data_IF_415901626858
#
_entry.id   IF_415901626858
#
_cell.length_a   1.000
_cell.length_b   1.000
_cell.length_c   1.000
_cell.angle_alpha   90.00
_cell.angle_beta   90.00
_cell.angle_gamma   90.00
#
_symmetry.space_group_name_H-M   'P 1'
#
loop_
_entity.id
_entity.type
_entity.pdbx_description
1 polymer ?
#
# COMPACT_ATOMS: atom_id res chain seq x y z
N UNK A 1 -6.34 -2.54 27.45
CA UNK A 1 -4.87 -2.29 26.60
C UNK A 1 -3.95 -3.43 26.59
N UNK A 2 -3.82 -4.30 26.50
CA UNK A 2 -3.45 -5.75 25.93
C UNK A 2 -3.98 -5.94 24.78
N UNK A 3 -5.52 -6.06 24.54
CA UNK A 3 -6.17 -6.15 23.12
C UNK A 3 -5.92 -5.30 21.97
N UNK A 4 -5.94 -3.64 22.57
CA UNK A 4 -5.33 -3.28 21.52
C UNK A 4 -4.48 -2.81 21.16
N UNK A 5 -3.17 -3.20 21.68
CA UNK A 5 -1.75 -3.74 21.44
C UNK A 5 -1.57 -4.60 20.60
N UNK A 6 -2.38 -5.68 20.68
CA UNK A 6 -2.05 -6.99 19.92
C UNK A 6 -2.71 -6.79 18.44
N UNK A 7 -4.12 -5.82 18.38
CA UNK A 7 -4.73 -5.26 17.39
C UNK A 7 -3.42 -4.35 16.50
N UNK A 8 -3.26 -3.48 17.05
CA UNK A 8 -2.01 -2.93 16.44
C UNK A 8 -0.87 -3.50 15.90
N UNK A 9 -0.36 -4.82 16.65
CA UNK A 9 0.46 -5.30 16.38
C UNK A 9 -0.28 -6.26 14.90
N UNK A 10 -1.26 -6.83 14.95
CA UNK A 10 -1.84 -7.70 13.66
C UNK A 10 -1.76 -6.56 12.70
N UNK A 11 -1.92 -5.45 12.60
CA UNK A 11 -1.29 -4.74 11.48
C UNK A 11 -0.96 -4.59 10.92
N UNK A 12 -0.22 -4.29 11.91
CA UNK A 12 1.53 -4.09 11.11
C UNK A 12 2.58 -5.53 10.80
N UNK A 13 1.95 -6.43 11.16
CA UNK A 13 2.01 -7.81 10.53
C UNK A 13 1.41 -8.02 9.10
N UNK A 14 0.26 -7.46 8.79
CA UNK A 14 -0.72 -7.37 7.69
C UNK A 14 0.27 -6.16 6.69
N UNK A 15 0.76 -5.55 7.07
CA UNK A 15 1.27 -4.13 6.33
C UNK A 15 3.03 -4.88 6.01
N UNK A 16 3.36 -5.78 6.49
CA UNK A 16 4.75 -6.79 6.19
C UNK A 16 4.28 -7.39 5.36
N UNK A 17 3.33 -8.45 5.65
CA UNK A 17 2.99 -9.67 4.67
C UNK A 17 2.84 -8.74 3.35
N UNK A 18 2.04 -7.77 3.18
CA UNK A 18 1.76 -6.56 1.99
C UNK A 18 3.21 -6.35 1.20
N UNK A 19 4.33 -6.52 1.83
CA UNK A 19 5.56 -6.26 1.60
C UNK A 19 6.44 -4.62 2.36
N UNK A 20 5.44 -4.31 2.84
CA UNK A 20 6.20 -3.70 4.00
C UNK A 20 7.58 -3.51 4.56
N UNK A 21 8.28 -2.72 4.78
CA UNK A 21 9.31 -3.27 5.85
C UNK A 21 9.38 -2.14 7.04
N UNK A 22 9.50 -2.64 8.23
CA UNK A 22 10.00 -2.02 9.19
C UNK A 22 10.57 -0.87 9.27
N UNK A 23 11.39 -0.61 8.79
CA UNK A 23 12.23 0.62 8.25
C UNK A 23 11.54 1.78 7.35
N UNK A 24 10.62 0.92 6.02
CA UNK A 24 9.96 1.70 5.22
C UNK A 24 8.31 2.33 5.82
N UNK A 25 8.17 1.46 6.83
CA UNK A 25 6.95 1.77 7.62
C UNK A 25 7.09 3.49 8.54
N UNK A 26 8.85 2.96 9.53
CA UNK A 26 9.33 4.02 10.34
C UNK A 26 9.32 4.84 9.39
N UNK A 27 10.50 5.04 8.33
CA UNK A 27 10.56 6.49 7.86
C UNK A 27 9.30 7.15 7.03
N UNK A 28 7.60 6.56 6.59
CA UNK A 28 7.00 6.96 6.06
C UNK A 28 5.87 7.72 7.61
N UNK A 29 5.99 7.27 8.56
CA UNK A 29 4.78 7.50 9.84
C UNK A 29 5.95 8.58 10.37
N UNK A 30 7.28 8.44 10.00
CA UNK A 30 8.50 9.54 10.59
C UNK A 30 8.61 9.35 12.47
N UNK A 31 8.70 8.24 12.30
CA UNK A 31 9.18 7.25 13.78
C UNK A 31 10.18 6.54 13.69
N UNK A 32 10.95 5.87 14.57
CA UNK A 32 12.40 5.47 14.72
C UNK A 32 11.48 3.85 14.75
N UNK A 33 12.80 2.79 13.99
CA UNK A 33 12.48 1.98 13.74
C UNK A 33 11.82 0.26 14.79
N UNK A 34 12.94 1.19 15.70
CA UNK A 34 12.59 0.38 17.01
C UNK A 34 11.36 0.64 17.49
N UNK A 35 10.18 1.69 17.15
CA UNK A 35 9.25 1.92 17.38
C UNK A 35 8.12 1.34 16.91
N UNK A 36 8.56 1.12 15.27
CA UNK A 36 7.86 -0.06 14.85
C UNK A 36 7.45 -1.53 15.03
N UNK A 37 9.20 -1.78 15.86
CA UNK A 37 9.55 -3.24 16.28
C UNK A 37 8.46 -3.34 17.77
N UNK A 38 8.76 -2.06 18.57
CA UNK A 38 7.84 -2.20 20.14
C UNK A 38 6.21 -2.32 19.74
N UNK A 39 5.68 -2.03 18.51
CA UNK A 39 4.37 -2.28 18.11
C UNK A 39 3.80 -3.23 17.94
N UNK A 40 4.64 -3.79 16.66
CA UNK A 40 5.01 -5.52 16.53
C UNK A 40 5.04 -6.57 17.43
N UNK A 41 5.56 -5.67 18.62
CA UNK A 41 5.86 -6.31 20.04
C UNK A 41 4.69 -6.30 20.71
N UNK A 42 3.41 -5.97 20.49
CA UNK A 42 2.61 -5.43 21.35
C UNK A 42 2.81 -4.70 22.79
N UNK A 43 3.72 -4.20 22.72
CA UNK A 43 4.82 -2.76 24.00
C UNK A 43 4.16 -2.19 23.98
N UNK A 44 3.98 -1.18 23.12
CA UNK A 44 3.51 0.21 22.80
C UNK A 44 2.69 0.29 21.98
N UNK A 45 1.46 1.31 22.09
CA UNK A 45 0.79 1.68 21.23
C UNK A 45 0.81 3.34 21.22
N UNK A 46 0.53 4.21 19.86
CA UNK A 46 1.10 5.64 19.64
C UNK A 46 -0.50 5.75 20.36
N UNK A 47 -0.68 7.08 20.91
CA UNK A 47 -1.88 7.72 21.27
C UNK A 47 -2.50 8.33 20.26
N UNK A 48 -3.73 8.00 20.18
CA UNK A 48 -4.90 8.79 19.44
C UNK A 48 -4.69 9.88 19.32
N UNK A 49 -4.19 10.85 19.33
CA UNK A 49 -4.05 11.75 18.97
C UNK A 49 -3.08 12.94 18.86
N UNK A 50 -1.70 11.44 18.70
CA UNK A 50 -0.54 11.86 17.98
C UNK A 50 -0.53 11.75 16.17
N UNK A 51 0.68 12.93 16.11
CA UNK A 51 1.07 12.70 14.71
C UNK A 51 1.17 11.24 14.65
N UNK A 52 1.91 10.66 15.10
CA UNK A 52 2.30 8.71 14.32
C UNK A 52 1.14 7.94 14.27
N UNK A 53 0.00 8.39 15.07
CA UNK A 53 -1.56 7.63 15.11
C UNK A 53 -2.22 8.32 13.71
N UNK A 54 -2.44 9.33 13.40
CA UNK A 54 -2.86 9.82 12.05
C UNK A 54 -1.98 9.55 11.12
N UNK A 55 -0.40 9.30 11.11
CA UNK A 55 -0.07 9.04 10.22
C UNK A 55 -0.27 7.49 10.01
N UNK A 56 -0.28 6.41 10.65
CA UNK A 56 -0.20 5.50 10.88
C UNK A 56 -1.48 5.12 10.45
N UNK A 57 -2.70 5.89 10.64
CA UNK A 57 -4.14 5.82 9.72
C UNK A 57 -4.22 5.75 8.08
N UNK A 58 -3.74 6.97 8.06
CA UNK A 58 -3.19 7.40 7.12
C UNK A 58 -2.95 6.20 6.08
N UNK A 59 -1.83 6.05 6.71
CA UNK A 59 -1.02 4.80 5.29
C UNK A 59 -1.02 3.18 5.69
N UNK A 60 -2.31 2.99 6.47
CA UNK A 60 -2.69 1.78 6.55
C UNK A 60 -4.38 1.37 6.43
N UNK A 61 -4.97 2.23 6.17
CA UNK A 61 -6.41 2.66 5.42
C UNK A 61 -7.33 2.78 5.89
N UNK A 62 -7.08 4.18 6.70
CA UNK A 62 -7.97 4.84 7.03
C UNK A 62 -7.98 6.40 7.67
N UNK A 63 -8.67 7.19 8.36
CA UNK A 63 -8.44 7.94 9.10
C UNK A 63 -8.06 7.60 10.63
N UNK A 64 -7.98 8.28 11.28
CA UNK A 64 -7.97 7.93 12.78
C UNK A 64 -9.34 7.65 13.91
N UNK A 65 -10.19 7.93 12.87
CA UNK A 65 -11.47 7.40 13.80
C UNK A 65 -11.80 5.88 13.59
N UNK A 66 -11.68 5.50 12.14
CA UNK A 66 -11.72 4.41 12.09
C UNK A 66 -10.47 3.00 12.47
N UNK A 67 -9.37 4.17 12.68
CA UNK A 67 -8.29 3.21 13.08
C UNK A 67 -8.59 3.20 14.68
N UNK A 68 -8.85 3.99 15.54
CA UNK A 68 -9.31 3.88 16.97
C UNK A 68 -10.58 2.71 17.07
N UNK A 69 -11.75 3.30 16.18
CA UNK A 69 -12.90 1.59 16.35
C UNK A 69 -11.91 0.37 16.09
N UNK A 70 -11.09 0.02 15.15
CA UNK A 70 -10.37 -1.25 14.89
C UNK A 70 -9.70 -1.49 15.69
N UNK A 71 -8.85 -0.28 16.72
CA UNK A 71 -8.06 -0.84 17.88
C UNK A 71 -9.01 -1.10 18.94
N UNK A 72 -9.96 -0.57 19.14
CA UNK A 72 -11.21 -0.75 20.28
C UNK A 72 -11.93 -1.85 20.40
N UNK A 73 -11.87 -2.43 19.12
CA UNK A 73 -12.94 -3.58 19.12
C UNK A 73 -14.17 -3.62 18.35
N UNK A 74 -14.20 -2.79 17.78
CA UNK A 74 -15.77 -2.27 17.61
C UNK A 74 -15.68 -2.35 15.69
N UNK A 75 -14.84 -2.52 14.96
CA UNK A 75 -14.72 -3.11 13.49
C UNK A 75 -14.10 -4.44 13.46
N UNK A 76 -13.38 -5.18 12.25
CA UNK A 76 -12.69 -6.10 12.03
C UNK A 76 -11.84 -5.28 11.35
N UNK A 77 -10.82 -5.82 11.44
CA UNK A 77 -9.33 -5.65 10.59
C UNK A 77 -9.65 -5.08 9.00
N UNK A 78 -10.34 -6.73 8.30
CA UNK A 78 -10.90 -6.20 7.04
C UNK A 78 -11.45 -5.39 6.61
N UNK A 79 -12.90 -4.76 7.52
CA UNK A 79 -13.47 -3.51 7.36
C UNK A 79 -12.93 -2.24 7.59
N UNK A 80 -11.87 -2.18 8.36
CA UNK A 80 -10.92 -1.01 9.08
C UNK A 80 -9.99 -0.81 7.22
N UNK A 81 -9.27 -1.98 6.68
CA UNK A 81 -8.22 -2.41 5.64
C UNK A 81 -9.19 -2.00 4.42
N UNK A 82 -10.61 -1.99 4.22
CA UNK A 82 -11.24 -1.76 2.60
C UNK A 82 -11.16 -0.50 2.60
N UNK A 83 -10.74 0.58 3.34
CA UNK A 83 -10.53 1.94 2.97
C UNK A 83 -9.15 1.88 2.19
N UNK A 84 -8.13 1.36 2.39
CA UNK A 84 -7.06 1.48 1.58
C UNK A 84 -7.15 0.49 0.12
N UNK A 85 -7.88 -0.27 -0.06
CA UNK A 85 -8.80 -0.70 -1.14
C UNK A 85 -8.18 -0.42 -2.08
N UNK A 86 -8.95 0.84 -1.85
CA UNK A 86 -9.75 1.77 -3.14
C UNK A 86 -9.20 3.53 -2.72
N UNK A 87 -8.12 3.36 -1.97
CA UNK A 87 -7.17 4.67 -2.27
C UNK A 87 -5.69 4.81 -3.49
N UNK A 88 -6.01 5.56 -4.06
CA UNK A 88 -4.78 6.24 -5.16
C UNK A 88 -3.27 5.98 -4.45
N UNK A 89 -3.16 5.64 -3.28
CA UNK A 89 -1.58 5.49 -2.82
C UNK A 89 -1.78 4.00 -2.99
N UNK A 90 -2.98 3.13 -2.46
CA UNK A 90 -2.32 1.16 -2.83
C UNK A 90 -2.16 1.21 -4.81
N UNK A 91 -3.25 2.14 -5.22
CA UNK A 91 -2.94 1.64 -6.79
C UNK A 91 -1.70 1.71 -6.91
N UNK A 92 -0.63 3.27 -6.59
CA UNK A 92 0.07 3.56 -7.61
C UNK A 92 1.65 2.62 -6.49
N UNK A 93 1.20 1.83 -5.67
CA UNK A 93 1.97 0.95 -4.99
C UNK A 93 2.14 -0.62 -5.42
N UNK A 94 0.77 -1.31 -5.62
CA UNK A 94 0.28 -1.89 -6.50
C UNK A 94 1.63 -1.77 -8.06
N UNK A 95 1.10 -1.21 -8.84
CA UNK A 95 1.88 -0.50 -9.86
C UNK A 95 3.44 -0.89 -9.85
N UNK A 96 4.00 -0.09 -8.34
CA UNK A 96 5.16 -0.58 -8.52
C UNK A 96 6.12 -1.46 -8.65
N UNK A 97 4.95 -2.54 -7.53
CA UNK A 97 5.63 -3.88 -7.44
C UNK A 97 5.44 -4.85 -7.72
N UNK A 98 4.47 -4.57 -9.14
CA UNK A 98 3.80 -5.81 -10.13
C UNK A 98 5.02 -6.41 -10.56
N UNK A 99 4.69 -7.91 -10.63
CA UNK A 99 5.79 -8.53 -11.03
C UNK A 99 6.10 -8.67 -12.58
N UNK A 100 7.17 -8.52 -13.24
CA UNK A 100 7.13 -8.16 -14.77
C UNK A 100 5.98 -9.20 -15.70
N UNK A 101 6.12 -10.67 -15.01
CA UNK A 101 4.75 -11.63 -15.31
C UNK A 101 3.50 -10.93 -15.69
N UNK A 102 3.10 -10.57 -14.47
CA UNK A 102 1.49 -10.08 -14.25
C UNK A 102 1.40 -8.94 -15.46
N UNK A 103 2.49 -8.22 -15.41
CA UNK A 103 2.47 -6.77 -16.47
C UNK A 103 2.73 -7.12 -18.12
N UNK A 104 3.01 -8.36 -18.35
CA UNK A 104 3.18 -8.96 -19.44
C UNK A 104 1.89 -9.53 -20.02
N UNK A 105 1.29 -10.31 -18.83
CA UNK A 105 0.09 -10.95 -19.19
C UNK A 105 -0.87 -10.23 -19.34
N UNK A 106 -1.10 -8.99 -18.45
CA UNK A 106 -2.26 -7.86 -18.77
C UNK A 106 -2.06 -7.25 -20.02
N UNK A 107 -0.77 -6.85 -20.27
CA UNK A 107 -0.73 -6.41 -21.61
C UNK A 107 -1.29 -7.19 -23.11
N UNK A 108 -0.60 -8.06 -22.80
CA UNK A 108 -1.21 -9.34 -23.77
C UNK A 108 -2.75 -9.40 -23.43
N UNK A 109 -3.26 -9.14 -22.61
CA UNK A 109 -4.96 -9.53 -22.84
C UNK A 109 -5.43 -7.92 -23.21
N UNK A 110 -4.69 -6.94 -22.87
CA UNK A 110 -4.95 -5.69 -23.86
C UNK A 110 -4.94 -5.63 -24.66
N UNK A 111 -4.02 -6.14 -25.68
CA UNK A 111 -3.49 -6.20 -27.06
C UNK A 111 -4.22 -7.34 -27.96
N UNK A 112 -4.99 -7.80 -27.36
CA UNK A 112 -5.37 -8.72 -27.91
C UNK A 112 -7.01 -8.54 -28.11
N UNK A 113 -7.75 -7.41 -27.24
CA UNK A 113 -8.86 -6.63 -27.56
C UNK A 113 -8.89 -5.54 -28.62
N UNK A 114 -7.23 -5.32 -29.14
CA UNK A 114 -7.18 -4.39 -30.24
C UNK A 114 -7.15 -4.58 -31.64
N UNK A 115 -7.79 -4.04 -32.67
CA UNK A 115 -7.75 -3.90 -33.73
C UNK A 115 -6.51 -4.18 -34.62
N UNK A 116 -6.02 -5.03 -35.31
CA UNK A 116 -4.59 -5.03 -35.76
C UNK A 116 -3.86 -3.81 -36.25
N UNK A 117 -5.09 -2.90 -36.79
CA UNK A 117 -4.36 -1.56 -37.15
C UNK A 117 -4.27 -0.48 -35.66
N UNK A 118 -4.78 -0.65 -35.03
CA UNK A 118 -4.63 0.25 -33.62
C UNK A 118 -3.10 -0.59 -33.22
N UNK A 119 -2.85 -1.65 -32.87
CA UNK A 119 -1.58 -2.07 -32.63
C UNK A 119 -0.72 -1.94 -33.32
N UNK A 120 -0.55 -1.72 -34.64
CA UNK A 120 0.45 -1.25 -35.75
C UNK A 120 0.70 0.11 -35.65
N UNK A 121 -0.42 1.11 -35.20
CA UNK A 121 -0.19 2.38 -34.80
C UNK A 121 0.43 2.74 -33.38
N UNK A 122 0.63 2.26 -32.37
CA UNK A 122 1.28 2.24 -31.08
C UNK A 122 2.67 1.29 -31.18
N UNK A 123 2.53 0.79 -32.40
CA UNK A 123 3.79 0.33 -32.85
C UNK A 123 4.88 1.56 -33.48
N UNK A 124 3.95 2.21 -34.29
CA UNK A 124 5.13 3.01 -35.29
C UNK A 124 5.10 4.18 -34.08
N UNK A 125 4.10 4.72 -33.35
CA UNK A 125 4.24 5.81 -32.74
C UNK A 125 5.48 5.80 -31.43
N UNK A 126 5.76 4.33 -30.89
CA UNK A 126 6.90 3.94 -30.16
C UNK A 126 8.07 4.00 -30.23
N UNK A 127 7.84 3.47 -31.91
CA UNK A 127 9.65 3.64 -32.59
C UNK A 127 9.62 4.68 -32.73
N UNK A 128 9.06 5.53 -33.24
CA UNK A 128 9.18 6.75 -33.65
C UNK A 128 9.98 8.10 -32.71
N UNK A 129 9.02 7.56 -31.15
CA UNK A 129 9.56 8.05 -30.00
C UNK A 129 10.93 7.92 -29.60
N UNK A 130 11.31 6.46 -29.22
CA UNK A 130 12.52 5.61 -29.17
C UNK A 130 13.36 6.62 -29.87
N UNK A 131 13.12 6.22 -31.87
CA UNK A 131 14.15 7.16 -32.19
C UNK A 131 14.79 8.28 -32.13
N UNK A 132 13.73 9.20 -32.00
CA UNK A 132 13.70 10.68 -31.06
C UNK A 132 14.72 10.98 -29.90
N UNK A 133 14.37 9.86 -29.16
CA UNK A 133 14.88 10.11 -27.40
C UNK A 133 16.47 9.71 -27.77
N UNK A 134 16.96 9.08 -28.52
CA UNK A 134 18.67 8.25 -28.92
C UNK A 134 19.26 9.66 -30.02
N UNK A 135 18.76 10.25 -30.40
CA UNK A 135 19.07 11.45 -31.34
C UNK A 135 19.79 12.64 -30.48
#
# INVERSE_FOLDING_TARGET
>A
MQERQKRLAQLIEQLLQEGWTQKRLAEKIGVDSTTVYRWLKAKVIPEADSKNFLRLAKLSGGDSESLQQYLDGHISLSTYRQGWENSPLNHARKLKNRPVEEIKEEVLAQITLLEPADILDVISRSANFLAAKTA
#
